data_IF_468231434449
#
_entry.id   IF_468231434449
#
_cell.length_a   1.000
_cell.length_b   1.000
_cell.length_c   1.000
_cell.angle_alpha   90.00
_cell.angle_beta   90.00
_cell.angle_gamma   90.00
#
_symmetry.space_group_name_H-M   'P 1'
#
loop_
_entity.id
_entity.type
_entity.pdbx_description
1 polymer ?
#
# COMPACT_ATOMS: atom_id res chain seq x y z
N UNK A 1 -36.47 16.29 16.86
CA UNK A 1 -35.19 15.16 17.78
C UNK A 1 -34.08 16.22 17.71
N UNK A 2 -34.27 17.01 19.11
CA UNK A 2 -32.49 17.76 19.59
C UNK A 2 -31.73 17.16 19.19
N UNK A 3 -30.60 17.87 18.81
CA UNK A 3 -29.16 17.56 18.08
C UNK A 3 -28.16 16.86 19.53
N UNK A 4 -28.88 16.95 20.30
CA UNK A 4 -28.25 16.18 21.52
C UNK A 4 -28.92 14.33 21.83
N UNK A 5 -29.90 14.32 21.77
CA UNK A 5 -31.16 13.14 20.96
C UNK A 5 -30.44 12.32 20.25
N UNK A 6 -29.94 12.62 19.36
CA UNK A 6 -29.77 12.11 18.12
C UNK A 6 -28.26 11.53 17.93
N UNK A 7 -27.34 12.23 18.84
CA UNK A 7 -25.84 12.09 19.30
C UNK A 7 -26.07 11.19 20.33
N UNK A 8 -26.10 11.04 21.46
CA UNK A 8 -26.84 9.85 22.34
C UNK A 8 -27.17 8.63 21.61
N UNK A 9 -27.94 8.62 20.68
CA UNK A 9 -28.76 7.51 19.83
C UNK A 9 -27.38 6.85 19.05
N UNK A 10 -26.87 7.55 18.30
CA UNK A 10 -25.44 7.38 17.88
C UNK A 10 -24.76 6.22 18.72
N UNK A 11 -24.29 7.08 19.62
CA UNK A 11 -23.20 6.61 20.95
C UNK A 11 -23.82 5.43 21.48
N UNK A 12 -24.61 5.22 21.70
CA UNK A 12 -25.56 3.94 22.41
C UNK A 12 -25.28 2.84 20.93
N UNK A 13 -25.96 3.09 19.42
CA UNK A 13 -25.52 1.91 18.46
C UNK A 13 -23.99 1.76 17.91
N UNK A 14 -23.21 2.97 18.39
CA UNK A 14 -21.46 2.32 18.00
C UNK A 14 -21.29 1.85 19.39
N UNK A 15 -21.22 1.90 20.60
CA UNK A 15 -21.00 1.01 21.57
C UNK A 15 -21.35 -0.51 21.08
N UNK A 16 -22.47 -0.55 20.99
CA UNK A 16 -23.11 -2.14 20.86
C UNK A 16 -22.69 -2.93 19.39
N UNK A 17 -22.49 -1.92 18.61
CA UNK A 17 -21.82 -2.65 17.36
C UNK A 17 -20.06 -3.37 17.45
N UNK A 18 -19.12 -2.04 18.29
CA UNK A 18 -17.67 -2.41 18.76
C UNK A 18 -18.40 -3.75 19.62
N UNK A 19 -19.06 -3.91 20.14
CA UNK A 19 -19.29 -5.34 21.02
C UNK A 19 -19.56 -6.66 20.32
N UNK A 20 -20.59 -6.01 19.01
CA UNK A 20 -20.92 -7.14 18.44
C UNK A 20 -19.60 -7.63 17.05
N UNK A 21 -18.66 -6.55 16.92
CA UNK A 21 -17.16 -6.36 15.97
C UNK A 21 -16.19 -6.95 16.78
N UNK A 22 -15.69 -6.96 18.42
CA UNK A 22 -14.33 -6.82 18.50
C UNK A 22 -14.69 -7.86 19.88
N UNK A 23 -15.70 -8.70 20.38
CA UNK A 23 -16.21 -9.02 21.29
C UNK A 23 -16.31 -7.80 22.63
N UNK A 24 -16.51 -8.37 24.02
CA UNK A 24 -16.68 -7.61 24.73
C UNK A 24 -15.15 -7.41 25.72
N UNK A 25 -14.10 -8.05 25.08
CA UNK A 25 -12.76 -7.53 25.09
C UNK A 25 -12.01 -7.07 24.17
N UNK A 26 -11.64 -6.12 23.57
CA UNK A 26 -10.24 -5.43 22.92
C UNK A 26 -9.08 -5.70 22.83
N UNK A 27 -8.71 -6.71 24.01
CA UNK A 27 -7.25 -7.04 24.57
C UNK A 27 -6.44 -5.86 24.51
N UNK A 28 -5.19 -5.88 23.88
CA UNK A 28 -4.26 -4.48 23.46
C UNK A 28 -5.22 -3.59 22.57
N UNK A 29 -5.99 -2.89 22.30
CA UNK A 29 -6.59 -2.47 21.24
C UNK A 29 -7.82 -1.51 22.33
N UNK A 30 -7.55 -0.23 22.33
CA UNK A 30 -9.40 0.49 22.77
C UNK A 30 -9.42 1.32 21.94
N UNK A 31 -10.84 1.54 22.02
CA UNK A 31 -11.55 2.54 21.12
C UNK A 31 -11.89 3.86 21.95
N UNK A 32 -11.56 5.05 21.31
CA UNK A 32 -12.21 6.32 21.77
C UNK A 32 -13.41 6.64 20.61
N UNK A 33 -14.44 7.28 21.44
CA UNK A 33 -15.45 7.84 20.58
C UNK A 33 -15.37 9.43 20.01
N UNK A 34 -15.68 10.05 19.63
CA UNK A 34 -15.79 11.33 19.14
C UNK A 34 -16.52 12.24 19.81
N UNK A 35 -16.73 11.64 21.53
CA UNK A 35 -17.35 12.55 22.19
C UNK A 35 -16.15 12.08 23.48
N UNK A 36 -14.79 11.68 23.55
CA UNK A 36 -14.05 11.40 24.45
C UNK A 36 -14.69 9.83 24.90
N UNK A 37 -15.64 9.36 24.84
CA UNK A 37 -16.27 7.90 25.67
C UNK A 37 -14.85 6.86 25.26
N UNK A 38 -14.34 6.06 26.28
CA UNK A 38 -13.54 4.96 26.05
C UNK A 38 -14.32 3.60 25.67
N UNK A 39 -13.74 3.00 25.36
CA UNK A 39 -14.53 1.82 24.92
C UNK A 39 -13.53 0.25 24.98
N UNK A 40 -13.60 -0.90 25.36
CA UNK A 40 -14.76 -1.04 26.80
C UNK A 40 -14.54 -0.80 27.78
N UNK A 41 -13.93 -0.16 28.00
CA UNK A 41 -13.19 1.13 29.58
C UNK A 41 -12.22 1.54 29.29
N UNK A 42 -11.67 2.60 30.51
CA UNK A 42 -10.68 3.60 30.28
C UNK A 42 -9.17 3.39 30.93
N UNK A 43 -9.05 1.64 30.83
CA UNK A 43 -7.77 1.15 31.23
C UNK A 43 -6.66 1.16 29.86
N UNK A 44 -5.30 1.70 30.48
CA UNK A 44 -4.02 1.73 29.32
C UNK A 44 -4.10 0.26 28.39
N UNK A 45 -4.23 0.80 26.96
CA UNK A 45 -3.91 -0.30 25.99
C UNK A 45 -2.68 0.17 25.29
N UNK A 46 -1.91 -0.77 24.39
CA UNK A 46 -1.10 -0.43 23.69
C UNK A 46 -1.20 0.43 22.50
N UNK A 47 -2.62 0.47 21.88
CA UNK A 47 -3.15 1.25 20.73
C UNK A 47 -4.63 1.57 21.12
N UNK A 48 -5.18 2.59 20.59
CA UNK A 48 -6.73 3.35 20.89
C UNK A 48 -6.63 3.63 19.19
N UNK A 49 -8.03 3.40 18.82
CA UNK A 49 -8.92 3.52 17.62
C UNK A 49 -9.61 4.89 18.13
N UNK A 50 -9.31 5.50 17.37
CA UNK A 50 -10.21 7.16 17.54
C UNK A 50 -11.01 7.40 16.30
N UNK A 51 -12.21 6.85 16.76
CA UNK A 51 -13.57 7.48 15.72
C UNK A 51 -13.72 8.91 15.96
N UNK A 52 -13.76 9.57 14.37
CA UNK A 52 -13.51 10.80 14.64
C UNK A 52 -15.08 11.73 14.67
N UNK A 53 -16.01 10.69 14.46
CA UNK A 53 -17.25 11.68 13.97
C UNK A 53 -18.75 9.79 14.32
N UNK A 54 -19.56 10.33 14.25
CA UNK A 54 -20.93 9.26 14.62
C UNK A 54 -20.91 8.11 12.92
N UNK A 55 -20.28 8.42 12.17
CA UNK A 55 -20.44 7.90 10.52
C UNK A 55 -19.00 6.83 10.71
N UNK A 56 -17.92 7.04 11.37
CA UNK A 56 -16.64 6.23 11.72
C UNK A 56 -17.03 4.79 11.33
N UNK A 57 -17.55 3.77 12.04
CA UNK A 57 -17.50 2.41 11.73
C UNK A 57 -18.20 2.19 10.53
N UNK A 58 -19.55 2.71 10.01
CA UNK A 58 -19.91 3.03 8.62
C UNK A 58 -19.21 3.12 7.34
N UNK A 59 -18.31 3.91 7.88
CA UNK A 59 -17.39 4.21 6.94
C UNK A 59 -16.20 3.43 6.58
N UNK A 60 -16.08 3.05 7.73
CA UNK A 60 -15.10 1.82 8.01
C UNK A 60 -15.54 0.30 7.37
N UNK A 61 -16.75 -0.09 7.64
CA UNK A 61 -17.25 -1.57 8.06
C UNK A 61 -18.14 -1.75 6.43
N UNK A 62 -19.33 -0.75 5.95
CA UNK A 62 -20.32 -0.92 5.56
C UNK A 62 -19.44 -1.26 4.18
N UNK A 63 -18.70 -0.76 3.43
CA UNK A 63 -18.21 -0.93 2.05
C UNK A 63 -17.71 -2.54 1.81
N UNK A 64 -17.79 -3.04 3.43
CA UNK A 64 -17.27 -4.88 3.57
C UNK A 64 -15.81 -5.17 3.07
N UNK A 65 -15.03 -4.24 2.52
CA UNK A 65 -13.90 -4.81 1.89
C UNK A 65 -12.62 -3.76 2.74
N UNK A 66 -11.12 -3.84 2.45
CA UNK A 66 -10.05 -3.78 2.72
C UNK A 66 -9.78 -1.86 2.43
N UNK A 67 -10.56 -1.99 0.58
CA UNK A 67 -10.67 -0.97 0.26
C UNK A 67 -11.20 0.27 1.33
N UNK A 68 -12.41 0.15 1.50
CA UNK A 68 -13.09 0.70 2.40
C UNK A 68 -12.85 1.24 3.64
N UNK A 69 -12.00 0.22 4.18
CA UNK A 69 -11.02 0.87 5.65
C UNK A 69 -10.11 1.26 5.64
N UNK A 70 -9.62 1.61 4.74
CA UNK A 70 -7.72 2.12 4.15
C UNK A 70 -8.87 4.14 3.48
N UNK A 71 -9.56 3.78 3.05
CA UNK A 71 -10.06 5.07 2.67
C UNK A 71 -10.57 5.93 4.10
N UNK A 72 -11.34 4.83 4.97
CA UNK A 72 -11.72 5.91 5.75
C UNK A 72 -10.56 6.41 6.94
N UNK A 73 -9.46 5.44 7.28
CA UNK A 73 -8.38 5.96 7.62
C UNK A 73 -8.01 7.38 6.55
N UNK A 74 -7.74 7.50 5.23
CA UNK A 74 -6.86 8.36 4.46
C UNK A 74 -7.75 9.68 4.66
N UNK A 75 -9.32 9.04 4.90
CA UNK A 75 -10.09 10.55 4.79
C UNK A 75 -10.37 10.89 6.16
N UNK A 76 -9.96 10.70 6.94
CA UNK A 76 -9.86 11.03 8.55
C UNK A 76 -10.98 10.94 9.08
N UNK A 77 -12.02 9.36 8.86
CA UNK A 77 -12.99 9.16 9.60
C UNK A 77 -12.67 8.63 11.06
N UNK A 78 -11.47 7.86 10.68
CA UNK A 78 -10.99 7.23 12.34
C UNK A 78 -9.22 7.53 11.78
N UNK A 79 -8.35 7.90 13.04
CA UNK A 79 -7.45 7.70 13.73
C UNK A 79 -6.49 6.52 14.39
N UNK A 80 -5.21 6.36 14.72
CA UNK A 80 -4.59 5.18 15.28
C UNK A 80 -3.88 6.03 16.44
N UNK A 81 -4.13 5.91 17.26
CA UNK A 81 -2.92 6.35 18.80
C UNK A 81 -2.24 4.96 19.18
N UNK A 82 -0.89 5.33 19.34
CA UNK A 82 0.08 4.01 20.21
C UNK A 82 0.64 3.29 18.94
N UNK A 83 0.90 1.68 19.69
CA UNK A 83 1.19 0.82 18.81
C UNK A 83 0.22 0.59 17.73
N UNK A 84 0.58 0.82 16.05
CA UNK A 84 0.24 0.95 14.78
C UNK A 84 -0.18 -0.70 14.83
N UNK A 85 0.57 -1.22 15.19
CA UNK A 85 0.85 -2.81 14.74
C UNK A 85 -0.28 -3.54 15.36
N UNK A 86 -0.26 -3.25 17.10
CA UNK A 86 -1.24 -3.74 17.58
C UNK A 86 -2.81 -4.09 16.93
N UNK A 87 -3.20 -3.04 16.46
CA UNK A 87 -4.40 -2.79 15.74
C UNK A 87 -4.95 -3.95 14.50
N UNK A 88 -3.76 -4.92 13.98
CA UNK A 88 -3.61 -5.75 13.02
C UNK A 88 -3.69 -6.80 13.86
N UNK A 89 -3.96 -7.06 14.63
CA UNK A 89 -4.48 -8.31 15.65
C UNK A 89 -6.19 -8.46 15.80
N UNK A 90 -6.49 -7.27 15.72
CA UNK A 90 -8.18 -6.99 15.31
C UNK A 90 -8.56 -7.41 14.45
N UNK A 91 -8.16 -7.74 13.12
CA UNK A 91 -8.52 -8.28 12.07
C UNK A 91 -9.07 -9.71 12.09
N UNK A 92 -8.28 -10.62 12.61
CA UNK A 92 -8.76 -12.11 13.05
C UNK A 92 -10.07 -12.01 13.81
N UNK A 93 -9.76 -11.12 14.98
CA UNK A 93 -10.98 -11.23 16.50
C UNK A 93 -12.36 -10.71 15.07
N UNK A 94 -12.24 -9.73 14.31
CA UNK A 94 -13.32 -8.85 13.03
C UNK A 94 -13.99 -10.26 12.49
N UNK A 95 -13.07 -10.88 11.91
CA UNK A 95 -13.32 -12.26 10.98
C UNK A 95 -14.25 -13.13 11.85
N UNK A 96 -13.67 -13.85 12.99
CA UNK A 96 -14.53 -14.76 13.69
C UNK A 96 -15.84 -14.18 14.39
N UNK A 97 -15.94 -12.80 14.65
CA UNK A 97 -17.09 -12.28 15.46
C UNK A 97 -17.87 -12.13 14.27
N UNK A 98 -17.74 -11.95 13.36
CA UNK A 98 -18.53 -11.48 11.62
C UNK A 98 -18.59 -12.84 11.47
N UNK A 99 -18.49 -14.26 12.03
CA UNK A 99 -18.86 -15.15 11.14
C UNK A 99 -20.30 -15.64 10.52
N UNK A 100 -20.58 -15.91 9.65
CA UNK A 100 -21.85 -16.44 9.65
C UNK A 100 -22.99 -15.35 8.63
N UNK A 101 -23.95 -15.61 7.82
CA UNK A 101 -24.34 -14.48 6.56
C UNK A 101 -25.60 -13.86 7.76
N UNK A 102 -26.38 -14.68 8.76
CA UNK A 102 -27.05 -13.72 9.66
C UNK A 102 -26.57 -12.14 10.35
N UNK A 103 -24.98 -12.78 11.45
CA UNK A 103 -24.71 -11.93 11.65
C UNK A 103 -24.39 -10.33 11.17
N UNK A 104 -23.56 -10.73 9.68
CA UNK A 104 -23.21 -10.20 8.82
C UNK A 104 -23.83 -9.56 8.39
N UNK A 105 -25.64 -9.46 7.78
CA UNK A 105 -26.65 -9.14 7.81
C UNK A 105 -27.34 -7.74 8.72
N UNK A 106 -26.89 -8.75 9.97
CA UNK A 106 -27.90 -7.85 11.18
C UNK A 106 -26.38 -6.52 11.65
N UNK A 107 -25.10 -6.77 11.36
CA UNK A 107 -24.17 -5.30 11.67
C UNK A 107 -24.67 -4.50 10.29
N UNK A 108 -24.77 -4.80 9.24
CA UNK A 108 -24.75 -4.17 7.96
C UNK A 108 -26.08 -3.36 8.31
N UNK A 109 -27.54 -3.61 8.54
CA UNK A 109 -28.28 -2.64 9.46
C UNK A 109 -28.10 -1.91 9.81
N UNK A 110 -27.09 -2.24 10.91
CA UNK A 110 -27.26 -1.32 12.36
C UNK A 110 -26.31 -0.37 11.72
N UNK A 111 -24.78 -0.55 10.59
CA UNK A 111 -24.14 0.31 10.22
C UNK A 111 -25.29 1.42 9.34
N UNK A 112 -25.62 0.78 9.21
CA UNK A 112 -26.84 1.56 7.87
C UNK A 112 -27.58 2.65 8.71
N UNK A 113 -27.61 2.39 9.94
CA UNK A 113 -28.14 3.76 10.73
C UNK A 113 -27.49 4.34 11.24
N UNK A 114 -26.30 4.77 11.21
CA UNK A 114 -24.93 5.36 11.92
C UNK A 114 -25.20 6.50 10.47
N UNK A 115 -24.93 7.69 10.43
CA UNK A 115 -24.83 8.75 9.80
C UNK A 115 -23.43 8.56 8.36
N UNK A 116 -24.27 8.95 7.43
CA UNK A 116 -22.92 8.57 6.31
C UNK A 116 -21.40 9.28 6.71
N UNK A 117 -20.07 8.89 6.36
CA UNK A 117 -19.03 9.42 6.80
C UNK A 117 -18.66 10.54 6.21
N UNK A 118 -17.34 11.28 6.51
CA UNK A 118 -17.18 12.88 6.49
C UNK A 118 -17.14 12.64 4.48
N UNK A 119 -17.94 14.16 4.96
CA UNK A 119 -17.82 14.58 2.84
C UNK A 119 -16.66 15.17 2.69
N UNK A 120 -15.39 14.75 3.15
CA UNK A 120 -14.08 14.86 2.67
C UNK A 120 -13.59 14.06 1.49
N UNK A 121 -14.16 13.35 0.76
CA UNK A 121 -13.90 12.66 -0.27
C UNK A 121 -13.65 13.48 -1.37
N UNK A 122 -13.60 14.43 -1.04
CA UNK A 122 -13.36 15.34 -2.88
C UNK A 122 -11.77 16.54 -2.77
N UNK A 123 -11.51 16.65 -3.68
CA UNK A 123 -9.99 16.78 -4.36
C UNK A 123 -8.81 16.10 -4.44
N UNK A 124 -7.77 16.23 -4.17
CA UNK A 124 -6.62 15.78 -4.66
C UNK A 124 -6.35 14.48 -3.74
N UNK A 125 -7.40 13.94 -2.59
CA UNK A 125 -7.28 12.47 -2.26
C UNK A 125 -8.57 11.56 -3.00
N UNK A 126 -8.96 12.14 -3.79
CA UNK A 126 -9.79 11.19 -4.73
C UNK A 126 -8.91 9.76 -5.44
N UNK A 127 -9.99 8.50 -4.87
CA UNK A 127 -9.29 7.14 -5.95
C UNK A 127 -9.58 8.00 -7.51
N UNK A 128 -8.25 6.99 -7.80
CA UNK A 128 -8.09 7.48 -9.38
C UNK A 128 -8.72 6.83 -10.34
N UNK A 129 -9.40 8.29 -11.02
CA UNK A 129 -10.73 7.60 -12.48
C UNK A 129 -10.07 6.57 -13.31
N UNK A 130 -10.05 5.15 -13.20
CA UNK A 130 -9.71 4.87 -14.74
C UNK A 130 -10.52 4.02 -15.65
N UNK A 131 -9.88 4.47 -16.79
CA UNK A 131 -11.22 4.39 -17.81
C UNK A 131 -10.67 3.13 -18.43
N UNK A 132 -11.67 2.23 -19.27
CA UNK A 132 -11.15 1.07 -20.25
C UNK A 132 -11.39 -0.01 -19.43
N UNK A 133 -11.69 -1.22 -20.15
CA UNK A 133 -11.85 -2.98 -19.21
C UNK A 133 -10.34 -2.74 -18.66
N UNK A 134 -11.34 -3.52 -17.53
CA UNK A 134 -9.83 -4.16 -16.42
C UNK A 134 -8.74 -4.99 -16.61
N UNK A 135 -7.25 -4.81 -16.93
CA UNK A 135 -6.86 -5.61 -17.66
C UNK A 135 -6.18 -5.08 -18.57
N UNK A 136 -6.80 -3.79 -19.66
CA UNK A 136 -6.29 -3.69 -20.60
C UNK A 136 -4.79 -2.86 -20.05
N UNK A 137 -4.14 -2.60 -21.14
CA UNK A 137 -3.08 -2.28 -21.33
C UNK A 137 -3.05 -0.83 -21.23
N UNK A 138 -4.11 0.20 -21.93
CA UNK A 138 -4.40 1.19 -21.42
C UNK A 138 -4.67 1.95 -20.22
N UNK A 139 -5.84 0.84 -19.26
CA UNK A 139 -6.37 1.13 -18.41
C UNK A 139 -4.88 0.68 -16.95
N UNK A 140 -3.88 -0.09 -17.26
CA UNK A 140 -3.25 -0.47 -16.02
C UNK A 140 -2.15 0.42 -16.28
N UNK A 141 -1.82 0.65 -17.89
CA UNK A 141 -0.90 2.07 -17.58
C UNK A 141 -1.28 3.12 -16.79
N UNK A 142 -2.34 4.00 -16.89
CA UNK A 142 -3.32 5.36 -16.03
C UNK A 142 -3.14 4.63 -14.62
N UNK A 143 -3.30 3.18 -13.94
CA UNK A 143 -3.16 2.69 -12.81
C UNK A 143 -1.38 2.88 -12.36
N UNK A 144 -0.74 2.62 -13.01
CA UNK A 144 0.59 2.46 -12.94
C UNK A 144 0.86 3.98 -12.73
N UNK A 145 0.58 4.63 -13.91
CA UNK A 145 0.97 6.52 -13.94
C UNK A 145 0.74 6.74 -13.15
N UNK A 146 -0.50 6.82 -12.49
CA UNK A 146 -1.51 7.42 -11.21
C UNK A 146 -0.68 7.38 -10.37
N UNK A 147 -0.20 6.17 -10.02
CA UNK A 147 0.50 5.52 -8.52
C UNK A 147 2.36 6.27 -8.34
N UNK A 148 2.48 6.32 -9.72
CA UNK A 148 3.68 6.61 -9.67
C UNK A 148 4.45 8.34 -10.28
N UNK A 149 3.23 8.87 -10.74
CA UNK A 149 3.48 10.44 -11.18
C UNK A 149 3.46 11.45 -9.96
N UNK A 150 3.87 10.73 -8.47
CA UNK A 150 3.80 11.74 -7.97
C UNK A 150 4.74 12.84 -7.65
N UNK A 151 5.92 12.60 -8.41
CA UNK A 151 7.59 12.74 -8.68
C UNK A 151 8.45 11.90 -8.14
N UNK A 152 9.66 12.22 -8.93
CA UNK A 152 11.19 11.29 -8.72
C UNK A 152 11.58 12.02 -7.31
N UNK A 153 11.05 13.15 -7.14
CA UNK A 153 11.95 14.38 -5.72
C UNK A 153 10.87 13.79 -4.41
N UNK A 154 9.73 13.22 -4.83
CA UNK A 154 9.35 13.04 -3.39
C UNK A 154 9.77 11.35 -3.45
N UNK A 155 9.76 10.64 -4.02
CA UNK A 155 10.30 9.11 -3.67
C UNK A 155 11.84 8.89 -3.33
N UNK A 156 12.79 9.99 -3.98
CA UNK A 156 14.05 10.15 -3.33
C UNK A 156 13.73 10.56 -1.83
N UNK A 157 12.94 11.22 -1.36
CA UNK A 157 13.15 11.62 0.26
C UNK A 157 13.42 10.62 1.51
N UNK A 158 13.01 9.41 0.29
CA UNK A 158 12.33 8.53 1.47
C UNK A 158 13.35 6.80 0.81
N UNK A 159 13.57 6.81 -0.46
CA UNK A 159 14.27 5.50 -1.39
C UNK A 159 15.93 5.61 -0.74
N UNK A 160 16.00 4.31 -0.94
CA UNK A 160 17.28 4.02 -0.83
C UNK A 160 18.59 5.04 -2.41
N UNK A 161 19.73 4.94 -2.45
CA UNK A 161 20.46 5.48 -3.31
C UNK A 161 20.10 5.06 -4.40
N UNK A 162 19.81 3.44 -4.65
CA UNK A 162 19.22 3.12 -6.17
C UNK A 162 17.82 3.74 -6.63
N UNK A 163 16.96 4.00 -5.58
CA UNK A 163 15.57 4.14 -5.55
C UNK A 163 15.37 2.88 -5.90
N UNK A 164 15.39 1.69 -4.84
CA UNK A 164 14.41 0.74 -5.19
C UNK A 164 13.11 0.40 -4.18
N UNK A 165 12.25 0.59 -4.79
CA UNK A 165 10.81 0.73 -4.39
C UNK A 165 10.47 -0.82 -4.41
N UNK A 166 10.83 -1.82 -3.47
CA UNK A 166 10.57 -2.95 -2.58
C UNK A 166 11.13 -3.13 -1.66
N UNK A 167 10.94 -4.33 -0.90
CA UNK A 167 11.44 -4.25 0.73
C UNK A 167 13.07 -5.24 0.39
N UNK A 168 13.66 -4.07 1.14
CA UNK A 168 15.29 -4.68 1.29
C UNK A 168 15.78 -5.47 1.52
N UNK A 169 16.94 -6.08 1.91
CA UNK A 169 17.33 -7.77 2.64
C UNK A 169 18.09 -7.13 3.95
N UNK A 170 17.52 -7.11 4.98
CA UNK A 170 18.50 -6.42 6.10
C UNK A 170 19.03 -8.01 7.14
N UNK A 171 19.94 -7.93 7.18
CA UNK A 171 20.73 -8.75 8.13
C UNK A 171 20.92 -8.19 9.32
N UNK A 172 20.64 -6.85 9.48
CA UNK A 172 20.97 -6.79 11.08
C UNK A 172 19.66 -5.35 11.41
N UNK A 173 19.13 -5.22 12.83
CA UNK A 173 17.69 -4.54 12.65
C UNK A 173 18.51 -3.18 13.06
N UNK A 174 19.80 -2.82 12.98
CA UNK A 174 20.43 -0.96 12.94
C UNK A 174 21.45 -0.66 11.57
N UNK A 175 21.37 -1.84 10.46
CA UNK A 175 21.79 -1.78 9.34
C UNK A 175 20.88 -0.49 8.39
N UNK A 176 21.90 -0.15 7.73
CA UNK A 176 21.54 1.41 6.75
C UNK A 176 20.91 0.80 5.61
N UNK A 177 20.12 1.34 5.18
CA UNK A 177 18.82 0.77 4.07
C UNK A 177 19.46 0.59 2.68
N UNK A 178 20.51 1.65 2.53
CA UNK A 178 21.77 1.64 1.22
C UNK A 178 22.03 0.42 1.05
N UNK A 179 22.97 -0.36 1.91
CA UNK A 179 23.53 -1.70 2.34
C UNK A 179 22.09 -3.30 2.20
N UNK A 180 21.32 -2.79 2.81
CA UNK A 180 20.15 -3.87 3.12
C UNK A 180 19.67 -3.66 1.17
N UNK A 181 19.62 -2.63 0.76
CA UNK A 181 18.64 -2.55 -0.29
C UNK A 181 20.30 -3.41 -1.34
N UNK A 182 21.54 -2.83 -1.46
CA UNK A 182 22.47 -3.58 -2.54
C UNK A 182 22.86 -4.89 -2.34
N UNK A 183 22.68 -5.97 -1.07
CA UNK A 183 22.75 -7.25 -0.77
C UNK A 183 21.17 -7.13 -1.23
N UNK A 184 20.10 -7.14 -1.40
CA UNK A 184 19.13 -7.58 -1.84
C UNK A 184 19.08 -7.68 -3.64
N UNK A 185 20.07 -6.45 -4.40
CA UNK A 185 20.23 -6.67 -5.25
C UNK A 185 21.51 -7.91 -5.74
N UNK A 186 22.02 -7.94 -5.35
CA UNK A 186 23.30 -8.66 -5.03
C UNK A 186 22.73 -10.33 -5.31
N UNK A 187 21.63 -10.57 -4.23
CA UNK A 187 21.16 -11.73 -3.79
C UNK A 187 20.18 -12.03 -5.14
N UNK A 188 19.63 -11.59 -5.75
CA UNK A 188 18.61 -11.08 -7.02
C UNK A 188 19.54 -11.82 -8.24
N UNK A 189 20.72 -11.37 -8.30
CA UNK A 189 21.83 -11.53 -9.44
C UNK A 189 22.34 -12.86 -8.94
N UNK A 190 22.63 -13.39 -7.85
CA UNK A 190 22.94 -14.78 -7.41
C UNK A 190 22.30 -15.96 -7.67
N UNK A 191 20.62 -15.60 -7.60
CA UNK A 191 19.64 -15.94 -7.50
C UNK A 191 19.21 -16.45 -8.95
N UNK A 192 19.85 -15.57 -10.13
CA UNK A 192 19.27 -15.29 -11.63
C UNK A 192 21.08 -15.99 -11.80
N UNK A 193 21.68 -16.40 -11.23
CA UNK A 193 23.11 -17.18 -11.60
C UNK A 193 23.58 -16.32 -12.92
N UNK A 194 23.58 -14.92 -12.69
CA UNK A 194 23.74 -14.20 -14.24
C UNK A 194 25.32 -14.12 -14.10
N UNK A 195 25.84 -14.41 -15.68
CA UNK A 195 27.27 -14.38 -15.96
C UNK A 195 27.41 -13.45 -16.92
N UNK A 196 28.53 -13.00 -17.42
CA UNK A 196 29.06 -11.82 -17.92
C UNK A 196 28.76 -12.13 -19.32
N UNK A 197 27.94 -11.26 -20.35
CA UNK A 197 27.35 -11.36 -21.83
C UNK A 197 26.00 -11.96 -21.44
N UNK A 198 25.55 -12.37 -20.55
CA UNK A 198 24.20 -12.59 -20.78
C UNK A 198 22.99 -11.55 -21.06
N UNK A 199 21.83 -11.58 -21.69
CA UNK A 199 21.33 -10.81 -21.45
C UNK A 199 19.85 -10.88 -20.58
N UNK A 200 19.50 -9.91 -19.54
CA UNK A 200 18.66 -9.78 -18.83
C UNK A 200 17.79 -8.98 -18.86
N UNK A 201 16.52 -8.98 -18.70
CA UNK A 201 14.93 -8.17 -18.25
C UNK A 201 14.82 -8.40 -17.49
N UNK A 202 14.30 -6.92 -17.26
CA UNK A 202 13.39 -6.67 -15.58
C UNK A 202 12.42 -6.47 -15.77
N UNK A 203 11.27 -7.19 -15.48
CA UNK A 203 9.64 -6.04 -15.64
C UNK A 203 9.29 -5.35 -14.67
N UNK A 204 8.90 -4.26 -14.80
CA UNK A 204 8.30 -3.43 -13.67
C UNK A 204 9.95 -2.70 -13.03
N UNK A 205 10.96 -2.53 -13.90
CA UNK A 205 12.22 -2.20 -13.77
C UNK A 205 12.44 -1.09 -12.43
N UNK A 206 10.91 -0.20 -12.20
CA UNK A 206 11.20 0.85 -11.33
C UNK A 206 12.12 2.04 -11.93
N UNK A 207 12.96 2.77 -11.44
CA UNK A 207 14.15 3.53 -11.99
C UNK A 207 15.45 2.96 -11.85
N UNK A 208 15.78 1.77 -12.20
CA UNK A 208 16.39 0.71 -13.15
C UNK A 208 17.31 0.20 -11.59
N UNK A 209 17.46 0.36 -10.94
CA UNK A 209 18.55 -0.21 -9.75
C UNK A 209 18.94 -1.67 -10.19
N UNK A 210 18.18 -2.32 -10.17
CA UNK A 210 18.65 -3.73 -10.58
C UNK A 210 19.18 -4.14 -11.76
N UNK A 211 18.57 -3.58 -13.02
CA UNK A 211 19.40 -3.48 -14.72
C UNK A 211 20.79 -2.43 -14.27
N UNK A 212 20.66 -1.59 -13.65
CA UNK A 212 22.03 -1.18 -13.41
C UNK A 212 23.21 -1.93 -12.26
N UNK A 213 22.73 -2.23 -11.50
CA UNK A 213 23.47 -3.01 -10.49
C UNK A 213 23.53 -4.52 -11.34
N UNK A 214 23.50 -5.49 -12.29
CA UNK A 214 23.88 -6.35 -12.69
C UNK A 214 24.42 -6.20 -13.64
N UNK A 215 24.29 -4.85 -14.38
CA UNK A 215 25.02 -4.60 -15.48
C UNK A 215 26.46 -4.00 -14.89
N UNK A 216 26.49 -3.40 -13.87
CA UNK A 216 27.96 -3.16 -13.07
C UNK A 216 28.23 -4.32 -12.78
N UNK A 217 28.04 -5.39 -12.06
CA UNK A 217 28.40 -5.92 -11.19
C UNK A 217 28.86 -7.56 -11.72
N UNK A 218 27.54 -7.67 -12.47
CA UNK A 218 28.04 -9.11 -13.11
C UNK A 218 28.31 -9.15 -14.94
N UNK A 219 28.14 -7.90 -15.30
CA UNK A 219 28.80 -7.66 -16.77
C UNK A 219 27.55 -8.38 -18.01
N UNK A 220 26.73 -8.16 -17.38
CA UNK A 220 25.55 -8.19 -18.24
C UNK A 220 24.98 -7.15 -19.36
N UNK A 221 24.21 -7.54 -19.79
CA UNK A 221 23.83 -6.84 -21.15
C UNK A 221 21.72 -6.52 -20.41
N UNK A 222 21.81 -5.85 -20.08
CA UNK A 222 20.27 -5.41 -19.18
C UNK A 222 19.67 -4.37 -19.90
N UNK A 223 18.14 -5.00 -20.08
CA UNK A 223 16.95 -4.14 -19.98
C UNK A 223 16.07 -4.36 -19.53
N UNK A 224 15.42 -2.86 -18.52
CA UNK A 224 14.40 -2.65 -17.66
C UNK A 224 13.06 -2.19 -18.42
N UNK A 225 11.72 -2.95 -17.96
CA UNK A 225 10.95 -1.87 -18.59
C UNK A 225 10.19 -1.38 -17.99
N UNK A 226 9.62 -0.30 -17.82
CA UNK A 226 8.14 0.17 -16.84
C UNK A 226 7.30 1.04 -17.58
N UNK A 227 6.13 0.94 -17.38
CA UNK A 227 5.27 2.04 -17.62
C UNK A 227 5.07 3.61 -17.74
N UNK A 228 6.02 3.52 -16.55
CA UNK A 228 6.31 5.42 -16.19
C UNK A 228 7.32 6.30 -16.61
N UNK A 229 6.90 7.40 -17.68
CA UNK A 229 7.63 7.49 -18.66
C UNK A 229 9.17 8.69 -17.64
N UNK A 230 8.34 9.10 -16.42
CA UNK A 230 9.12 10.08 -15.21
C UNK A 230 10.50 8.92 -14.84
N UNK A 231 10.33 7.31 -14.53
CA UNK A 231 11.13 6.55 -13.92
C UNK A 231 11.87 5.97 -15.22
N UNK A 232 11.55 5.69 -16.38
CA UNK A 232 12.61 5.67 -17.67
C UNK A 232 13.47 6.49 -17.89
N UNK A 233 13.03 8.12 -18.03
CA UNK A 233 13.74 9.20 -18.15
C UNK A 233 14.98 9.32 -17.13
N UNK A 234 14.69 9.08 -15.62
CA UNK A 234 15.63 9.49 -14.81
C UNK A 234 16.44 8.21 -14.45
N UNK A 235 15.92 6.84 -15.24
CA UNK A 235 17.01 5.81 -14.82
C UNK A 235 17.84 5.43 -16.12
N UNK A 236 17.59 6.21 -17.27
CA UNK A 236 18.33 6.24 -18.34
C UNK A 236 19.71 7.82 -17.84
N UNK A 237 19.27 8.82 -17.66
CA UNK A 237 19.97 9.62 -16.97
C UNK A 237 21.28 8.86 -15.87
N UNK A 238 21.01 8.24 -15.12
CA UNK A 238 21.63 7.62 -14.20
C UNK A 238 22.70 6.46 -14.87
N UNK A 239 22.06 5.99 -15.75
CA UNK A 239 22.74 4.95 -16.63
C UNK A 239 23.80 5.81 -17.44
N UNK A 240 23.35 6.55 -18.33
CA UNK A 240 24.40 7.36 -18.56
C UNK A 240 25.31 8.02 -18.33
N UNK A 241 24.96 8.89 -16.47
CA UNK A 241 25.99 9.06 -15.85
C UNK A 241 26.86 8.32 -15.25
N UNK A 242 26.76 6.67 -15.05
CA UNK A 242 27.44 5.86 -14.46
C UNK A 242 28.31 4.77 -15.52
N UNK A 243 28.30 5.61 -17.02
CA UNK A 243 28.69 5.15 -18.24
C UNK A 243 28.75 3.89 -18.95
N UNK A 244 27.40 3.29 -17.78
CA UNK A 244 26.84 1.95 -18.35
C UNK A 244 25.62 2.30 -19.82
N UNK A 245 25.55 3.49 -20.75
CA UNK A 245 24.96 3.01 -21.68
C UNK A 245 24.88 2.06 -22.57
N UNK A 246 25.93 1.00 -23.05
CA UNK A 246 26.35 0.23 -23.95
C UNK A 246 25.50 -1.07 -23.51
N UNK A 247 25.59 -1.22 -22.37
CA UNK A 247 25.36 -2.44 -21.64
C UNK A 247 23.99 -2.57 -20.71
N UNK A 248 23.19 -1.23 -20.59
CA UNK A 248 22.13 -1.08 -19.92
C UNK A 248 21.34 0.35 -20.32
N UNK A 249 19.82 -0.18 -20.66
CA UNK A 249 18.64 0.83 -20.69
C UNK A 249 17.66 0.47 -20.17
N UNK A 250 16.44 1.43 -20.43
CA UNK A 250 14.92 1.06 -19.47
C UNK A 250 14.27 2.00 -20.60
N UNK A 251 12.70 1.14 -21.05
CA UNK A 251 12.16 1.76 -21.78
C UNK A 251 10.71 1.26 -21.50
N UNK A 252 9.67 2.28 -21.39
CA UNK A 252 8.88 2.50 -21.58
C UNK A 252 7.64 1.49 -22.23
N UNK A 253 7.33 0.27 -21.64
CA UNK A 253 7.25 -0.66 -22.61
C UNK A 253 6.19 -1.72 -21.48
N UNK A 254 5.19 -2.38 -21.74
CA UNK A 254 4.11 -3.24 -21.58
C UNK A 254 4.95 -4.82 -21.43
N UNK A 255 5.19 -5.14 -20.74
CA UNK A 255 5.64 -6.96 -21.16
C UNK A 255 4.89 -7.50 -21.98
N UNK A 256 3.76 -7.11 -21.79
CA UNK A 256 3.22 -8.10 -23.00
C UNK A 256 2.96 -7.56 -24.65
N UNK A 257 3.85 -7.02 -24.72
CA UNK A 257 4.44 -6.05 -25.84
C UNK A 257 5.89 -6.71 -26.43
N UNK A 258 6.35 -7.34 -25.13
CA UNK A 258 7.89 -8.38 -25.67
C UNK A 258 7.70 -9.59 -26.19
N UNK A 259 7.95 -9.33 -27.78
CA UNK A 259 8.30 -10.50 -28.42
C UNK A 259 9.17 -10.64 -28.90
N UNK A 260 10.46 -10.97 -28.11
CA UNK A 260 11.83 -11.62 -28.37
C UNK A 260 11.98 -12.96 -28.13
N UNK A 261 11.59 -13.65 -29.26
CA UNK A 261 12.02 -15.20 -28.89
C UNK A 261 13.15 -15.84 -28.02
N UNK A 262 13.61 -15.92 -27.30
CA UNK A 262 15.08 -16.47 -27.14
C UNK A 262 15.82 -14.95 -26.62
N UNK A 263 14.93 -13.67 -26.82
CA UNK A 263 15.76 -12.48 -26.34
C UNK A 263 16.53 -12.41 -25.20
N UNK A 264 16.16 -12.94 -24.19
CA UNK A 264 17.11 -12.76 -22.62
C UNK A 264 17.42 -14.51 -22.48
N UNK A 265 18.04 -14.10 -21.84
CA UNK A 265 18.84 -15.07 -20.99
C UNK A 265 18.17 -15.44 -19.45
N UNK A 266 17.81 -14.21 -18.65
CA UNK A 266 17.17 -14.13 -17.27
C UNK A 266 15.99 -13.56 -17.85
N UNK A 267 15.31 -13.75 -16.74
CA UNK A 267 14.21 -12.98 -16.48
C UNK A 267 13.74 -12.76 -15.03
N UNK A 268 13.34 -11.28 -14.86
CA UNK A 268 12.89 -10.92 -13.32
C UNK A 268 11.88 -10.15 -13.60
N UNK A 269 10.86 -10.35 -11.95
CA UNK A 269 9.94 -9.25 -11.89
C UNK A 269 9.71 -9.01 -10.70
#
# INVERSE_FOLDING_TARGET
MTDAGARDKYKQLTLRLLGALLGGESGAVGVRLWDGTLWPDAAPRQATIVLQHPGALRAMFLPGNELGLAEAYLYDDFDVEGDTEAVFGLADQIAEATEGWRKKIAIARDLQQLPAGSARRTGHRGAARLRGRKHSVERDRQAVTYHYDVSNDFYALWLDRHMVYSCAYFQAADEELDAAQERKLDYICRKLRLRPGQRLLDVGCGWGGLVMHAAQHYGVDATGITLSQPQANLANERIAQAGLGERCRVLVRDYRQVHEPAGYDAVVS
#
